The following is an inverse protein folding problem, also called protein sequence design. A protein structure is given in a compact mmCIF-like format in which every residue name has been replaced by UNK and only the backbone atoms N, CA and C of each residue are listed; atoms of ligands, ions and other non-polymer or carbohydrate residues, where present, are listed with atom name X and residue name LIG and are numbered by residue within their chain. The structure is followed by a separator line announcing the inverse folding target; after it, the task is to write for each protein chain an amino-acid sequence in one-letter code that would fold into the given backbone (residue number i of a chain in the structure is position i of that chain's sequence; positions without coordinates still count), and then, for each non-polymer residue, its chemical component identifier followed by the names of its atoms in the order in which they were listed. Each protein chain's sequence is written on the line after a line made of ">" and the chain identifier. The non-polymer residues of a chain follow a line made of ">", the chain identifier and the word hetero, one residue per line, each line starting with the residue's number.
data_IF_089195928240
#
_entry.id   IF_089195928240
#
_cell.length_a   1.000
_cell.length_b   1.000
_cell.length_c   1.000
_cell.angle_alpha   90.00
_cell.angle_beta   90.00
_cell.angle_gamma   90.00
#
_symmetry.space_group_name_H-M   'P 1'
#
loop_
_entity.id
_entity.type
_entity.pdbx_description
1 polymer ?
#
# COMPACT_ATOMS: atom_id res chain seq x y z
N UNK A 1 2.85 13.52 -21.33
CA UNK A 1 2.98 11.80 -21.78
C UNK A 1 4.66 11.80 -21.37
N UNK A 2 5.57 12.56 -21.93
CA UNK A 2 7.03 12.54 -21.74
C UNK A 2 7.51 12.35 -20.50
N UNK A 3 7.20 13.22 -19.51
CA UNK A 3 7.11 13.58 -18.03
C UNK A 3 6.88 12.23 -16.82
N UNK A 4 5.35 11.88 -17.54
CA UNK A 4 5.20 10.33 -16.99
C UNK A 4 5.93 9.28 -17.05
N UNK A 5 6.48 9.04 -18.50
CA UNK A 5 7.61 8.32 -18.73
C UNK A 5 8.49 7.47 -18.38
N UNK A 6 9.03 9.62 -18.22
CA UNK A 6 10.64 9.32 -16.92
C UNK A 6 10.10 9.03 -15.48
N UNK A 7 9.13 9.14 -15.01
CA UNK A 7 8.65 9.13 -13.66
C UNK A 7 8.63 7.05 -13.50
N UNK A 8 7.72 6.72 -14.80
CA UNK A 8 7.87 5.30 -14.60
C UNK A 8 9.32 4.71 -14.98
N UNK A 9 9.79 5.63 -15.69
CA UNK A 9 11.25 4.54 -15.81
C UNK A 9 11.95 4.95 -14.51
N UNK A 10 12.21 6.26 -13.86
CA UNK A 10 12.60 6.39 -12.51
C UNK A 10 12.33 5.15 -11.54
N UNK A 11 10.83 5.19 -11.15
CA UNK A 11 10.58 4.13 -10.01
C UNK A 11 10.99 2.63 -10.60
N UNK A 12 11.02 2.36 -12.03
CA UNK A 12 11.93 1.15 -11.86
C UNK A 12 12.95 0.42 -11.74
N UNK A 13 13.62 1.91 -11.50
CA UNK A 13 15.52 1.89 -11.14
C UNK A 13 15.16 1.62 -9.32
N UNK A 14 14.26 2.10 -8.70
CA UNK A 14 13.93 2.04 -7.40
C UNK A 14 14.33 0.56 -7.09
N UNK A 15 14.31 0.90 -5.40
CA UNK A 15 14.46 -0.34 -4.56
C UNK A 15 13.45 -0.93 -4.35
N UNK A 16 13.02 -1.90 -4.61
CA UNK A 16 11.61 -2.80 -3.68
C UNK A 16 11.46 -2.02 -1.96
N UNK A 17 10.19 -1.68 -2.35
CA UNK A 17 9.82 -1.49 -0.63
C UNK A 17 9.83 -2.53 0.34
N UNK A 18 8.73 -3.82 -0.80
CA UNK A 18 9.08 -4.80 0.23
C UNK A 18 10.18 -5.98 0.01
N UNK A 19 10.51 -7.03 0.33
CA UNK A 19 11.14 -7.97 -0.47
C UNK A 19 10.38 -9.42 -0.72
N UNK A 20 10.60 -10.46 -1.43
CA UNK A 20 9.80 -11.39 -1.62
C UNK A 20 9.72 -12.26 -0.91
N UNK A 21 10.75 -12.40 0.37
CA UNK A 21 10.61 -13.78 0.97
C UNK A 21 9.73 -12.87 2.13
N UNK A 22 9.69 -12.12 2.23
CA UNK A 22 8.39 -11.33 3.18
C UNK A 22 7.03 -11.60 2.56
N UNK A 23 6.71 -11.57 1.42
CA UNK A 23 5.80 -11.85 0.65
C UNK A 23 5.24 -13.15 0.61
N UNK A 24 6.17 -13.82 0.39
CA UNK A 24 6.19 -15.23 0.76
C UNK A 24 5.84 -15.93 2.22
N UNK A 25 6.53 -15.12 3.32
CA UNK A 25 6.27 -15.45 4.99
C UNK A 25 4.54 -14.76 4.99
N UNK A 26 4.04 -13.76 4.46
CA UNK A 26 2.62 -13.15 4.86
C UNK A 26 1.63 -14.10 4.40
N UNK A 27 2.19 -14.68 3.24
CA UNK A 27 1.12 -15.91 1.72
C UNK A 27 0.82 -16.64 2.94
N UNK A 28 1.94 -17.01 3.37
CA UNK A 28 2.10 -18.73 4.37
C UNK A 28 1.31 -18.47 5.83
N UNK A 29 1.26 -17.19 6.41
CA UNK A 29 0.88 -16.91 7.68
C UNK A 29 -0.52 -16.42 6.82
N UNK A 30 -1.14 -15.89 5.82
CA UNK A 30 -2.46 -16.05 5.31
C UNK A 30 -3.28 -17.84 5.42
N UNK A 31 -2.68 -18.18 4.87
CA UNK A 31 -3.06 -19.94 4.90
C UNK A 31 -3.56 -20.39 6.00
N UNK A 32 -2.77 -20.15 7.04
CA UNK A 32 -3.38 -20.31 8.34
C UNK A 32 -4.29 -19.85 8.96
N UNK A 33 -4.38 -18.32 8.45
CA UNK A 33 -5.81 -17.65 8.65
C UNK A 33 -7.18 -18.28 7.85
N UNK A 34 -7.21 -18.60 6.82
CA UNK A 34 -7.41 -19.16 6.12
C UNK A 34 -8.30 -20.73 7.16
N UNK A 35 -7.47 -21.30 7.40
CA UNK A 35 -7.58 -22.44 8.14
C UNK A 35 -8.57 -22.46 9.54
N UNK A 36 -8.73 -20.99 9.79
CA UNK A 36 -9.19 -20.46 11.19
C UNK A 36 -8.36 -20.64 12.14
N UNK A 37 -6.54 -21.01 12.19
CA UNK A 37 -5.76 -20.77 13.08
C UNK A 37 -5.85 -19.46 13.18
N UNK A 38 -5.40 -18.68 13.31
CA UNK A 38 -5.25 -16.78 13.21
C UNK A 38 -6.61 -16.03 12.60
N UNK A 39 -6.39 -14.91 13.07
CA UNK A 39 -7.24 -13.99 11.91
C UNK A 39 -6.55 -12.68 11.98
N UNK A 40 -7.09 -11.73 11.39
CA UNK A 40 -6.37 -10.93 10.77
C UNK A 40 -6.93 -9.74 11.03
N UNK A 41 -6.76 -8.24 11.63
CA UNK A 41 -6.56 -6.62 11.66
C UNK A 41 -6.01 -6.56 10.43
N UNK A 42 -7.27 -5.85 9.61
CA UNK A 42 -6.80 -5.17 8.13
C UNK A 42 -7.07 -3.04 8.53
N UNK A 43 -6.32 -2.25 8.99
CA UNK A 43 -6.84 -1.17 8.94
C UNK A 43 -5.64 0.11 8.79
N UNK A 44 -6.55 1.66 8.90
CA UNK A 44 -5.61 2.74 8.51
C UNK A 44 -6.37 3.60 7.45
N UNK A 45 -5.26 4.72 7.00
CA UNK A 45 -6.43 5.46 6.42
C UNK A 45 -6.80 5.20 5.17
N UNK A 46 -7.60 6.30 5.11
CA UNK A 46 -8.86 6.14 3.39
C UNK A 46 -8.06 6.45 2.60
N UNK A 47 -7.34 7.32 2.86
CA UNK A 47 -5.91 7.81 1.79
C UNK A 47 -4.72 8.28 3.09
N UNK A 48 -3.46 7.83 2.71
CA UNK A 48 -2.91 8.39 3.22
C UNK A 48 -1.86 9.96 2.82
N UNK A 49 -2.05 11.21 4.27
CA UNK A 49 -1.05 11.90 3.80
C UNK A 49 0.54 11.48 3.62
N UNK A 50 1.42 12.06 2.27
CA UNK A 50 3.20 11.85 2.31
C UNK A 50 3.63 12.26 3.85
N UNK A 51 2.86 13.70 3.89
CA UNK A 51 3.67 14.57 4.66
C UNK A 51 3.45 13.76 6.25
N UNK A 52 2.84 12.70 6.42
CA UNK A 52 2.45 11.42 7.91
C UNK A 52 3.69 10.58 7.30
N UNK A 53 4.43 10.69 7.16
CA UNK A 53 5.98 9.69 6.51
C UNK A 53 6.49 9.25 7.95
N UNK A 54 6.46 10.59 9.28
CA UNK A 54 7.49 10.59 10.15
C UNK A 54 7.19 9.34 11.25
N UNK A 55 8.24 9.38 11.84
CA UNK A 55 8.54 8.05 12.88
C UNK A 55 7.41 8.24 13.83
N UNK A 56 7.29 9.38 14.25
CA UNK A 56 5.67 9.46 15.16
C UNK A 56 4.53 9.36 14.69
N UNK A 57 3.83 9.48 13.68
CA UNK A 57 3.06 9.34 12.73
C UNK A 57 2.66 7.96 12.48
N UNK A 58 3.76 7.13 11.93
CA UNK A 58 4.13 5.52 11.41
C UNK A 58 3.89 4.72 12.80
N UNK A 59 4.03 5.36 14.31
CA UNK A 59 4.19 4.83 15.62
C UNK A 59 2.97 4.69 16.12
N UNK A 60 2.20 5.91 16.24
CA UNK A 60 0.63 5.99 16.28
C UNK A 60 -0.09 5.24 15.41
N UNK A 61 0.12 5.03 13.93
CA UNK A 61 -0.91 4.39 13.04
C UNK A 61 -0.79 3.20 13.37
N UNK A 62 0.85 2.30 14.00
CA UNK A 62 0.96 0.58 14.45
C UNK A 62 0.66 0.82 15.71
N UNK A 63 0.65 1.63 16.70
CA UNK A 63 -0.60 1.54 18.23
C UNK A 63 -1.68 1.18 18.21
N UNK A 64 -2.33 2.29 17.16
CA UNK A 64 -4.06 1.60 16.64
C UNK A 64 -3.82 0.02 16.61
N UNK A 65 -3.25 -0.47 15.30
CA UNK A 65 -3.28 -1.81 15.08
C UNK A 65 -2.79 -2.61 15.86
N UNK A 66 -2.20 -2.38 17.19
CA UNK A 66 -1.79 -3.22 18.07
C UNK A 66 -2.99 -3.31 19.33
N UNK A 67 -3.61 -2.15 19.82
CA UNK A 67 -4.90 -1.93 20.32
C UNK A 67 -6.29 -3.14 19.96
N UNK A 68 -6.51 -2.56 18.74
CA UNK A 68 -7.42 -3.87 17.88
C UNK A 68 -6.92 -4.92 17.65
N UNK A 69 -5.55 -5.83 17.21
CA UNK A 69 -5.36 -6.77 17.53
C UNK A 69 -5.38 -7.23 19.00
N UNK A 70 -4.65 -6.61 20.20
CA UNK A 70 -5.42 -7.14 21.50
C UNK A 70 -6.80 -7.28 21.89
N UNK A 71 -7.57 -6.69 21.56
CA UNK A 71 -8.86 -6.70 22.08
C UNK A 71 -9.20 -7.75 21.06
N UNK A 72 -9.13 -8.10 19.65
CA UNK A 72 -9.20 -9.29 19.24
C UNK A 72 -8.94 -10.66 19.51
N UNK A 73 -7.91 -10.55 19.93
CA UNK A 73 -7.27 -11.43 20.76
C UNK A 73 -7.53 -12.00 21.78
N UNK A 74 -8.17 -11.22 22.66
CA UNK A 74 -8.76 -10.81 23.89
C UNK A 74 -10.19 -11.75 24.08
N UNK A 75 -11.31 -11.23 22.83
CA UNK A 75 -12.22 -12.23 22.34
C UNK A 75 -12.37 -13.29 22.02
N UNK A 76 -11.06 -13.79 20.76
CA UNK A 76 -11.39 -15.00 20.09
C UNK A 76 -10.12 -15.86 20.53
N UNK A 77 -9.67 -15.67 21.92
CA UNK A 77 -8.11 -16.38 22.61
C UNK A 77 -7.76 -16.93 20.95
N UNK A 78 -7.12 -16.19 19.94
CA UNK A 78 -6.35 -16.55 18.72
C UNK A 78 -5.20 -15.92 18.52
N UNK A 79 -3.94 -15.84 17.57
CA UNK A 79 -3.00 -15.02 17.02
C UNK A 79 -3.59 -13.81 16.23
N UNK A 80 -3.46 -13.03 15.92
CA UNK A 80 -4.11 -11.89 14.84
C UNK A 80 -3.09 -11.27 14.51
N UNK A 81 -3.13 -10.97 12.97
CA UNK A 81 -2.40 -10.69 12.29
C UNK A 81 -2.36 -9.41 12.04
N UNK A 82 -1.46 -8.66 12.02
CA UNK A 82 -1.10 -7.07 11.90
C UNK A 82 -1.29 -6.79 10.82
N UNK A 83 -2.07 -5.77 9.80
CA UNK A 83 -1.82 -5.74 8.25
C UNK A 83 -2.38 -4.04 8.38
N UNK A 84 -1.54 -3.04 8.21
CA UNK A 84 -1.63 -1.34 7.97
C UNK A 84 -1.78 -1.11 6.77
N UNK A 85 -3.06 -0.52 6.26
CA UNK A 85 -3.44 0.69 5.27
C UNK A 85 -2.50 1.75 5.57
N UNK A 86 -1.20 0.97 4.85
CA UNK A 86 -0.27 1.91 5.65
C UNK A 86 1.28 1.88 4.18
N UNK A 87 1.69 2.81 3.54
CA UNK A 87 2.97 3.01 3.08
C UNK A 87 2.54 2.69 1.58
N UNK A 88 0.98 3.23 1.22
CA UNK A 88 1.09 3.34 -0.19
C UNK A 88 -0.23 3.54 -0.38
N UNK A 89 -1.01 4.05 0.24
CA UNK A 89 -2.45 4.01 0.24
C UNK A 89 -2.48 5.69 -0.30
N UNK A 90 -2.11 6.23 -0.93
CA UNK A 90 -2.03 7.35 -1.85
C UNK A 90 -3.38 8.04 -2.61
N UNK A 91 -3.64 6.89 -3.08
CA UNK A 91 -4.77 7.18 -4.03
C UNK A 91 -6.30 7.07 -4.04
N UNK A 92 -7.14 7.39 -4.66
CA UNK A 92 -8.53 7.21 -3.96
C UNK A 92 -9.53 7.13 -5.55
N UNK A 93 -10.07 6.01 -5.74
CA UNK A 93 -10.94 5.94 -6.69
C UNK A 93 -12.08 6.73 -6.53
N UNK A 94 -12.88 7.27 -7.49
CA UNK A 94 -13.72 8.33 -7.87
C UNK A 94 -14.99 7.92 -8.54
N UNK A 95 -16.49 7.84 -8.55
CA UNK A 95 -17.61 7.78 -9.05
C UNK A 95 -17.67 9.04 -10.26
N UNK A 96 -17.55 10.30 -9.68
CA UNK A 96 -17.39 11.15 -10.56
C UNK A 96 -15.91 11.83 -11.24
N UNK A 97 -15.54 12.32 -12.58
CA UNK A 97 -14.21 12.69 -12.74
C UNK A 97 -14.12 14.12 -12.20
N UNK A 98 -15.25 14.86 -12.03
CA UNK A 98 -15.20 16.01 -11.11
C UNK A 98 -15.84 16.79 -9.94
N UNK A 99 -15.89 17.62 -9.06
CA UNK A 99 -16.24 17.66 -8.11
C UNK A 99 -16.94 19.34 -8.37
N UNK A 100 -17.93 20.05 -8.16
CA UNK A 100 -18.03 21.47 -7.73
C UNK A 100 -17.87 22.06 -5.70
N UNK A 101 -17.04 22.70 -5.79
CA UNK A 101 -16.66 23.44 -4.34
C UNK A 101 -16.94 24.76 -4.71
N UNK A 102 -17.44 25.43 -4.24
CA UNK A 102 -17.75 26.96 -4.04
C UNK A 102 -18.81 27.03 -5.32
N UNK A 103 -19.39 26.56 -5.81
CA UNK A 103 -19.90 26.70 -7.53
C UNK A 103 -18.94 26.79 -8.67
N UNK A 104 -18.14 26.29 -8.37
CA UNK A 104 -16.45 26.13 -8.94
C UNK A 104 -16.57 24.51 -9.48
N UNK A 105 -16.59 23.91 -10.89
CA UNK A 105 -16.28 22.83 -11.13
C UNK A 105 -14.54 22.48 -11.20
N UNK A 106 -14.40 21.38 -10.49
CA UNK A 106 -12.95 21.05 -10.45
C UNK A 106 -12.70 19.44 -10.90
N UNK A 107 -11.74 19.34 -11.73
CA UNK A 107 -10.92 17.96 -11.68
C UNK A 107 -11.06 17.08 -9.94
N UNK A 108 -11.63 16.11 -9.95
CA UNK A 108 -12.08 15.19 -8.50
C UNK A 108 -10.72 14.92 -7.45
N UNK A 109 -10.62 14.96 -6.44
CA UNK A 109 -9.11 14.76 -5.62
C UNK A 109 -9.21 13.24 -6.20
N UNK A 110 -7.92 12.88 -6.46
CA UNK A 110 -7.80 11.14 -7.01
C UNK A 110 -7.14 10.47 -5.75
N UNK A 111 -5.97 11.63 -4.59
CA UNK A 111 -5.12 10.87 -3.66
C UNK A 111 -3.77 11.75 -4.21
N UNK A 112 -2.84 11.91 -2.85
CA UNK A 112 -1.97 12.55 -2.77
C UNK A 112 -0.95 12.48 -4.25
N UNK A 113 -0.95 10.89 -4.28
CA UNK A 113 -0.08 10.46 -5.37
C UNK A 113 -0.73 11.48 -7.12
N UNK A 114 -2.26 11.62 -7.17
CA UNK A 114 -2.49 12.22 -8.64
C UNK A 114 -2.38 13.59 -8.02
N UNK A 115 -3.13 14.49 -6.94
CA UNK A 115 -3.89 15.80 -7.09
C UNK A 115 -3.65 16.43 -6.12
N UNK A 116 -4.03 17.45 -5.65
CA UNK A 116 -3.89 17.97 -4.19
C UNK A 116 -5.16 18.00 -3.64
N UNK A 117 -5.25 18.01 -2.28
CA UNK A 117 -6.74 18.41 -1.94
C UNK A 117 -7.21 19.43 -1.81
N UNK A 118 -6.84 20.27 -1.62
CA UNK A 118 -7.22 21.77 -1.61
C UNK A 118 -7.81 21.88 -2.82
N UNK A 119 -9.01 22.49 -2.82
CA UNK A 119 -9.75 22.97 -3.86
C UNK A 119 -9.72 24.44 -5.01
N UNK A 120 -8.27 24.10 -5.33
CA UNK A 120 -7.96 25.00 -6.04
C UNK A 120 -7.52 24.49 -7.57
N UNK A 121 -8.00 25.12 -8.52
CA UNK A 121 -7.88 24.96 -9.80
C UNK A 121 -6.68 24.16 -10.14
N UNK A 122 -5.17 25.46 -9.86
CA UNK A 122 -3.96 24.60 -10.34
C UNK A 122 -3.08 23.06 -9.37
N UNK A 123 -4.01 22.86 -8.18
CA UNK A 123 -3.72 21.81 -7.57
C UNK A 123 -4.31 20.45 -8.18
N UNK A 124 -5.38 20.84 -8.37
CA UNK A 124 -5.95 19.82 -8.86
C UNK A 124 -5.76 18.94 -10.25
N UNK A 125 -5.10 19.62 -11.30
CA UNK A 125 -4.10 19.08 -12.50
C UNK A 125 -3.63 17.83 -11.66
N UNK A 126 -3.36 16.69 -12.17
CA UNK A 126 -2.55 15.74 -11.88
C UNK A 126 -1.28 15.97 -12.28
N UNK A 127 -0.56 15.75 -11.22
CA UNK A 127 1.22 15.86 -11.50
C UNK A 127 2.15 14.31 -11.34
N UNK A 128 2.57 13.76 -12.14
CA UNK A 128 2.65 12.63 -12.94
C UNK A 128 4.62 12.29 -11.33
N UNK A 129 5.17 13.35 -11.14
CA UNK A 129 5.90 13.82 -9.67
C UNK A 129 5.66 13.59 -8.43
N UNK A 130 4.18 13.46 -7.99
CA UNK A 130 3.70 12.99 -6.86
C UNK A 130 3.60 11.58 -6.63
N UNK A 131 4.23 10.66 -8.06
CA UNK A 131 4.24 9.17 -7.39
C UNK A 131 5.98 9.38 -6.99
N UNK A 132 6.55 9.48 -7.25
CA UNK A 132 7.94 9.74 -6.80
C UNK A 132 7.85 10.02 -5.35
N UNK A 133 6.90 11.13 -5.02
CA UNK A 133 7.01 12.01 -3.46
C UNK A 133 6.11 10.37 -2.59
N UNK A 134 5.04 9.96 -3.10
CA UNK A 134 4.39 8.90 -2.38
C UNK A 134 5.55 7.57 -2.27
N UNK A 135 6.31 7.28 -3.65
CA UNK A 135 7.12 6.31 -3.41
C UNK A 135 8.92 6.36 -2.22
N UNK A 136 8.08 7.95 -2.10
CA UNK A 136 10.08 8.22 -1.27
C UNK A 136 9.04 7.99 0.57
N UNK A 137 7.57 8.70 0.37
CA UNK A 137 7.11 8.69 2.23
C UNK A 137 6.85 6.89 2.33
N UNK A 138 6.39 6.13 1.21
CA UNK A 138 5.79 5.23 1.46
C UNK A 138 7.45 4.01 2.11
N UNK A 139 8.62 4.55 1.38
CA UNK A 139 9.88 4.05 1.36
C UNK A 139 10.26 4.32 2.99
N UNK A 140 10.03 5.68 3.31
CA UNK A 140 10.85 5.91 4.98
C UNK A 140 9.71 5.37 5.85
N UNK A 141 8.00 5.11 5.89
CA UNK A 141 6.98 4.43 6.74
C UNK A 141 7.66 3.03 6.60
N UNK A 142 7.96 2.18 5.60
CA UNK A 142 8.58 1.14 5.49
C UNK A 142 10.19 0.81 6.73
N UNK A 143 10.89 2.29 6.56
CA UNK A 143 11.81 2.39 7.50
C UNK A 143 11.34 2.11 8.82
N UNK A 144 10.14 3.16 9.22
CA UNK A 144 9.65 3.22 10.43
C UNK A 144 8.97 2.31 11.14
N UNK A 145 8.22 1.41 10.48
CA UNK A 145 7.98 0.07 10.83
C UNK A 145 8.78 -0.82 10.62
N UNK A 146 10.30 -0.69 10.30
CA UNK A 146 11.19 -1.50 10.80
C UNK A 146 11.43 -3.17 9.70
N UNK A 147 10.74 -2.76 8.16
CA UNK A 147 11.04 -3.45 7.48
C UNK A 147 12.73 -3.35 6.60
N UNK A 148 12.95 -1.83 6.66
CA UNK A 148 14.51 -2.38 6.27
C UNK A 148 15.64 -1.94 6.80
N UNK A 149 15.12 -2.69 8.29
CA UNK A 149 16.56 -3.71 9.28
C UNK A 149 17.13 -4.42 8.40
N UNK A 150 18.49 -4.57 8.47
CA UNK A 150 19.23 -5.76 7.83
C UNK A 150 19.28 -6.69 9.15
N UNK A 151 19.60 -6.31 10.43
CA UNK A 151 19.38 -7.27 11.64
C UNK A 151 18.13 -8.36 11.81
N UNK A 152 18.45 -9.47 11.88
CA UNK A 152 17.73 -10.57 12.34
C UNK A 152 17.52 -9.94 13.87
N UNK A 153 17.05 -8.83 14.48
CA UNK A 153 16.80 -8.47 15.62
C UNK A 153 16.20 -9.78 16.53
N UNK A 154 16.57 -9.97 17.72
CA UNK A 154 16.22 -11.33 18.53
C UNK A 154 14.61 -11.03 18.48
N UNK A 155 14.28 -9.96 18.61
CA UNK A 155 12.68 -9.65 19.09
C UNK A 155 11.69 -9.54 18.14
N UNK A 156 11.85 -9.46 16.76
CA UNK A 156 11.48 -9.99 15.51
C UNK A 156 10.59 -10.58 15.53
N UNK A 157 11.20 -12.29 15.68
CA UNK A 157 10.09 -13.49 16.28
C UNK A 157 9.19 -13.89 17.11
N UNK A 158 9.24 -13.10 18.45
CA UNK A 158 8.53 -12.13 19.52
C UNK A 158 6.78 -10.82 18.72
N UNK A 159 7.53 -10.39 18.37
CA UNK A 159 6.26 -9.09 17.99
C UNK A 159 7.26 -8.79 16.25
N UNK A 160 6.75 -9.71 15.21
CA UNK A 160 6.08 -9.12 13.83
C UNK A 160 6.28 -7.94 13.19
N UNK A 161 6.85 -7.32 12.74
CA UNK A 161 6.39 -5.58 12.36
C UNK A 161 4.85 -5.75 11.28
N UNK A 162 4.24 -4.27 12.18
CA UNK A 162 3.10 -4.19 10.57
C UNK A 162 3.30 -4.75 9.35
N UNK A 163 2.56 -5.58 8.80
CA UNK A 163 2.37 -5.92 7.69
C UNK A 163 1.68 -4.62 6.83
N UNK A 164 2.31 -4.49 5.47
CA UNK A 164 1.51 -3.27 4.78
C UNK A 164 0.71 -3.66 3.82
N UNK A 165 0.00 -2.94 3.27
CA UNK A 165 -1.42 -3.05 2.18
C UNK A 165 -1.70 -1.45 1.80
N UNK A 166 -2.09 -1.41 -0.11
CA UNK A 166 -2.94 -0.97 -0.34
C UNK A 166 -3.67 -1.05 -1.67
N UNK A 167 -4.47 0.09 -1.84
CA UNK A 167 -5.26 -0.84 -2.92
C UNK A 167 -4.67 -0.39 -3.93
N UNK A 168 -4.06 -1.23 -4.74
CA UNK A 168 -3.04 -1.26 -5.98
C UNK A 168 -3.90 -0.38 -7.60
N UNK A 169 -4.34 0.72 -7.05
CA UNK A 169 -4.97 1.43 -7.71
C UNK A 169 -4.47 2.21 -9.34
N UNK A 170 -3.18 2.77 -8.67
CA UNK A 170 -2.73 3.47 -10.41
C UNK A 170 -1.68 2.80 -10.85
N UNK A 171 -2.01 1.51 -11.74
CA UNK A 171 -1.01 1.45 -12.88
C UNK A 171 0.62 1.95 -13.29
N UNK A 172 0.57 3.20 -13.17
CA UNK A 172 1.47 3.79 -13.19
C UNK A 172 2.87 3.61 -11.97
N UNK A 173 1.91 3.75 -11.44
CA UNK A 173 3.02 3.68 -9.89
C UNK A 173 3.26 1.03 -9.64
N UNK A 174 2.31 0.93 -9.83
CA UNK A 174 2.37 -0.45 -9.10
C UNK A 174 3.01 -1.38 -10.78
N UNK A 175 3.17 -1.04 -11.84
CA UNK A 175 3.66 -1.54 -13.21
C UNK A 175 5.29 -1.73 -12.45
N UNK A 176 6.31 -0.51 -12.69
CA UNK A 176 7.23 -0.04 -12.40
C UNK A 176 8.01 -0.76 -11.21
N UNK A 177 6.86 -1.30 -10.27
CA UNK A 177 7.11 -1.72 -8.94
C UNK A 177 6.94 -3.40 -9.05
N UNK A 178 7.18 -3.80 -10.22
CA UNK A 178 7.24 -5.09 -10.25
C UNK A 178 8.21 -5.75 -10.11
N UNK A 179 8.75 -6.80 -9.59
CA UNK A 179 9.87 -7.50 -9.88
C UNK A 179 10.11 -8.86 -9.73
N UNK A 180 11.08 -9.52 -10.22
CA UNK A 180 11.06 -11.33 -10.51
C UNK A 180 12.01 -11.70 -9.39
N UNK A 181 11.66 -12.74 -9.29
CA UNK A 181 12.66 -13.59 -8.71
C UNK A 181 13.86 -14.35 -9.49
N UNK A 182 14.34 -15.50 -9.11
CA UNK A 182 15.36 -16.15 -9.71
C UNK A 182 14.82 -17.12 -10.31
N UNK A 183 13.52 -17.53 -9.91
CA UNK A 183 12.44 -18.97 -10.65
C UNK A 183 11.66 -17.60 -11.13
N UNK A 184 11.37 -16.48 -11.79
CA UNK A 184 10.75 -16.22 -12.58
C UNK A 184 9.30 -15.70 -11.98
N UNK A 185 9.45 -15.98 -11.18
CA UNK A 185 7.90 -15.67 -10.01
C UNK A 185 7.94 -14.01 -10.04
N UNK A 186 6.93 -13.21 -10.84
CA UNK A 186 6.53 -12.06 -10.15
C UNK A 186 6.02 -12.09 -9.08
N UNK A 187 6.30 -10.52 -8.54
CA UNK A 187 5.27 -9.72 -7.44
C UNK A 187 5.59 -8.17 -7.72
N UNK A 188 4.37 -7.67 -7.09
CA UNK A 188 4.71 -6.38 -6.68
C UNK A 188 5.18 -5.90 -5.51
N UNK A 189 6.55 -5.18 -5.85
CA UNK A 189 7.27 -4.79 -4.84
C UNK A 189 6.56 -3.57 -3.68
N UNK A 190 5.90 -2.95 -4.20
CA UNK A 190 5.07 -1.55 -3.55
C UNK A 190 4.70 -2.13 -1.83
N UNK A 191 4.19 -3.19 -1.81
CA UNK A 191 3.24 -3.73 -0.76
C UNK A 191 2.93 -5.27 -0.42
N UNK A 192 3.18 -5.49 0.54
CA UNK A 192 2.91 -7.24 0.96
C UNK A 192 1.35 -7.67 0.50
N UNK A 193 0.73 -7.12 1.10
CA UNK A 193 -0.97 -7.36 0.37
C UNK A 193 -1.52 -6.11 -0.45
N UNK A 194 -1.47 -6.32 -2.12
CA UNK A 194 -2.31 -5.59 -2.41
C UNK A 194 -3.72 -5.49 -2.56
N UNK A 195 -4.45 -5.07 -2.47
CA UNK A 195 -6.09 -5.48 -3.15
C UNK A 195 -6.59 -4.53 -4.14
N UNK A 196 -8.06 -5.26 -5.21
CA UNK A 196 -8.71 -4.54 -5.54
C UNK A 196 -9.77 -3.97 -5.19
N UNK A 197 -9.92 -2.32 -5.72
CA UNK A 197 -11.45 -1.74 -5.41
C UNK A 197 -12.28 -2.20 -5.66
N UNK A 198 -13.40 -2.07 -5.14
CA UNK A 198 -14.78 -2.37 -6.09
C UNK A 198 -15.37 -2.16 -7.32
N UNK A 199 -14.47 -0.60 -7.90
CA UNK A 199 -14.68 0.33 -9.00
C UNK A 199 -13.80 -0.37 -10.03
N UNK A 200 -12.50 -1.18 -9.62
CA UNK A 200 -11.53 -2.00 -11.05
C UNK A 200 -11.48 -3.74 -10.86
N UNK A 201 -13.01 -3.81 -10.26
CA UNK A 201 -12.40 -5.46 -10.25
C UNK A 201 -12.86 -6.19 -11.77
N UNK A 202 -12.93 -5.68 -12.39
CA UNK A 202 -13.24 -6.09 -14.03
C UNK A 202 -12.57 -7.32 -14.34
N UNK A 203 -13.44 -8.70 -14.07
CA UNK A 203 -12.32 -10.03 -14.64
C UNK A 203 -11.58 -9.87 -16.04
N UNK A 204 -11.65 -9.13 -16.69
CA UNK A 204 -10.96 -8.92 -18.06
C UNK A 204 -10.61 -7.32 -17.70
N UNK A 205 -10.64 -6.43 -16.83
CA UNK A 205 -9.55 -5.55 -16.83
C UNK A 205 -8.07 -5.45 -16.00
N UNK A 206 -7.39 -4.76 -16.65
CA UNK A 206 -5.80 -4.51 -15.95
C UNK A 206 -5.51 -4.52 -14.89
N UNK A 207 -5.92 -4.35 -13.68
CA UNK A 207 -5.82 -4.45 -12.40
C UNK A 207 -6.13 -6.13 -12.17
N UNK A 208 -7.37 -6.70 -12.48
CA UNK A 208 -7.63 -8.57 -12.14
C UNK A 208 -6.24 -9.03 -13.26
N UNK A 209 -5.63 -8.60 -14.26
CA UNK A 209 -4.41 -9.27 -15.20
C UNK A 209 -2.99 -9.05 -14.33
N UNK A 210 -3.28 -7.64 -13.78
CA UNK A 210 -2.15 -7.80 -13.11
C UNK A 210 -1.88 -8.34 -11.60
N UNK A 211 -3.19 -8.70 -10.57
CA UNK A 211 -3.15 -10.03 -9.82
C UNK A 211 -2.91 -10.99 -9.99
N UNK A 212 -3.62 -11.38 -11.28
CA UNK A 212 -3.40 -12.93 -11.71
C UNK A 212 -1.92 -13.28 -11.82
N UNK A 213 -1.14 -12.16 -11.87
CA UNK A 213 0.37 -12.13 -12.39
C UNK A 213 1.33 -12.05 -11.31
N UNK A 214 0.71 -12.00 -10.17
CA UNK A 214 1.50 -11.62 -8.76
C UNK A 214 1.78 -12.49 -7.67
N UNK A 215 2.41 -12.92 -7.05
CA UNK A 215 3.09 -14.34 -6.11
C UNK A 215 2.73 -13.66 -5.35
N UNK A 216 2.17 -11.96 -4.87
CA UNK A 216 1.34 -11.51 -3.11
C UNK A 216 0.12 -12.46 -3.12
N UNK A 217 -0.15 -12.55 -1.65
CA UNK A 217 -1.67 -12.56 -1.35
C UNK A 217 -2.19 -11.30 -1.49
N UNK A 218 -3.70 -11.74 -2.06
CA UNK A 218 -4.36 -10.86 -2.90
C UNK A 218 -5.62 -10.37 -2.51
N UNK A 219 -5.92 -9.26 -1.87
CA UNK A 219 -7.72 -9.45 -1.69
C UNK A 219 -8.57 -8.30 -2.83
#
# INVERSE_FOLDING_TARGET
>A
AERLEEVRRTLSGRRALVRYEDVRALRQILARVARGEAQVVQAGDCAEDPMESSAGYVARKAAVLDLLAGAMKMASHKPIVRIGRIAGQFAKPRSQPVEYVGGVELPVYRGHMVNSPEPAPKGRVPDPSRLLTGYDAAGEMMGHLGWHTTAREPGRAIDPPVWTSHEALLLDYELPMLRRDESGARWLASTHLPWIGERTRALDGAHVELFASIANPVA
#
